data_IF_155672455495
#
_entry.id   IF_155672455495
#
_cell.length_a   1.000
_cell.length_b   1.000
_cell.length_c   1.000
_cell.angle_alpha   90.00
_cell.angle_beta   90.00
_cell.angle_gamma   90.00
#
_symmetry.space_group_name_H-M   'P 1'
#
loop_
_entity.id
_entity.type
_entity.pdbx_description
1 polymer ?
#
# COMPACT_ATOMS: atom_id res chain seq x y z
N UNK A 1 28.04 24.96 -5.74
CA UNK A 1 27.70 23.82 -6.44
C UNK A 1 28.46 22.79 -5.55
N UNK A 2 27.70 22.28 -4.64
CA UNK A 2 28.21 20.64 -4.07
C UNK A 2 27.64 19.70 -4.78
N UNK A 3 28.90 19.11 -4.68
CA UNK A 3 28.80 18.01 -5.84
C UNK A 3 27.80 16.84 -4.68
N UNK A 4 26.80 16.21 -5.23
CA UNK A 4 25.85 15.02 -5.15
C UNK A 4 26.63 14.05 -4.78
N UNK A 5 27.59 13.35 -3.62
CA UNK A 5 27.99 12.26 -3.24
C UNK A 5 26.94 11.26 -3.56
N UNK A 6 27.35 10.45 -4.55
CA UNK A 6 26.98 9.56 -5.32
C UNK A 6 27.86 8.31 -4.35
N UNK A 7 26.63 7.82 -3.13
CA UNK A 7 26.90 6.83 -2.60
C UNK A 7 25.67 6.42 -2.29
N UNK A 8 24.81 5.73 -3.13
CA UNK A 8 23.81 4.72 -3.01
C UNK A 8 23.76 3.53 -3.86
N UNK A 9 25.11 3.15 -3.91
CA UNK A 9 25.25 1.46 -4.53
C UNK A 9 25.79 0.56 -3.53
N UNK A 10 25.47 -0.58 -3.10
CA UNK A 10 26.13 -1.86 -2.27
C UNK A 10 25.65 -2.43 -1.42
N UNK A 11 25.03 -1.78 -0.34
CA UNK A 11 24.05 -2.13 0.72
C UNK A 11 23.00 -2.73 0.75
N UNK A 12 22.88 -3.96 0.51
CA UNK A 12 21.64 -5.36 0.62
C UNK A 12 20.84 -4.57 1.78
N UNK A 13 19.31 -4.34 1.46
CA UNK A 13 18.84 -3.93 2.54
C UNK A 13 18.40 -5.46 3.17
N UNK A 14 18.08 -5.33 4.69
CA UNK A 14 17.52 -6.40 5.25
C UNK A 14 16.14 -6.21 5.30
N UNK A 15 15.20 -7.34 4.99
CA UNK A 15 13.99 -7.45 4.99
C UNK A 15 13.58 -7.81 6.42
N UNK A 16 13.05 -6.64 7.52
CA UNK A 16 12.72 -6.29 8.90
C UNK A 16 11.95 -6.85 9.36
N UNK A 17 10.35 -7.04 8.25
CA UNK A 17 9.09 -6.73 8.88
C UNK A 17 8.57 -8.23 7.26
N UNK A 18 7.78 -9.10 7.71
CA UNK A 18 6.85 -9.84 6.69
C UNK A 18 5.10 -9.78 7.72
N UNK A 19 4.57 -9.25 6.63
CA UNK A 19 3.28 -9.47 6.66
C UNK A 19 2.12 -10.13 5.92
N UNK A 20 1.41 -11.12 6.55
CA UNK A 20 0.62 -11.47 5.46
C UNK A 20 -0.61 -10.56 4.92
N UNK A 21 -0.91 -10.23 3.47
CA UNK A 21 -1.79 -9.52 3.10
C UNK A 21 -3.55 -10.49 3.86
N UNK A 22 -4.40 -9.73 4.61
CA UNK A 22 -5.28 -10.30 4.94
C UNK A 22 -6.88 -9.68 4.07
N UNK A 23 -7.91 -10.85 3.65
CA UNK A 23 -9.06 -10.39 2.74
C UNK A 23 -9.78 -9.77 3.63
N UNK A 24 -10.81 -8.75 3.11
CA UNK A 24 -11.59 -7.62 3.62
C UNK A 24 -12.87 -7.56 2.15
N UNK A 25 -14.14 -7.24 2.80
CA UNK A 25 -14.36 -6.67 1.96
C UNK A 25 -14.98 -4.79 1.75
N UNK A 26 -15.09 -4.48 0.35
CA UNK A 26 -14.76 -3.28 0.19
C UNK A 26 -15.40 -2.99 -0.95
N UNK A 27 -16.08 -1.65 -1.14
CA UNK A 27 -16.79 -0.96 -2.22
C UNK A 27 -18.02 -1.95 -2.53
N UNK A 28 -18.49 -2.43 -3.53
CA UNK A 28 -19.56 -3.16 -3.69
C UNK A 28 -19.18 -4.61 -4.20
N UNK A 29 -19.40 -5.37 -3.05
CA UNK A 29 -18.83 -6.88 -3.46
C UNK A 29 -17.65 -7.74 -3.76
N UNK A 30 -16.57 -6.00 -3.60
CA UNK A 30 -15.53 -6.65 -3.83
C UNK A 30 -14.60 -7.27 -2.46
N UNK A 31 -13.95 -8.17 -2.55
CA UNK A 31 -12.81 -8.71 -1.94
C UNK A 31 -11.43 -8.33 -2.04
N UNK A 32 -10.69 -7.23 -1.48
CA UNK A 32 -9.39 -7.12 -1.28
C UNK A 32 -8.47 -8.02 -0.10
N UNK A 33 -7.06 -8.02 -0.84
CA UNK A 33 -5.96 -8.22 0.33
C UNK A 33 -5.16 -7.35 0.55
N UNK A 34 -5.67 -6.74 1.87
CA UNK A 34 -4.91 -5.44 2.58
C UNK A 34 -3.11 -5.70 3.38
N UNK A 35 -2.71 -5.64 2.75
CA UNK A 35 -1.16 -5.18 3.74
C UNK A 35 -1.20 -4.05 4.18
N UNK A 36 -0.61 -2.59 3.66
CA UNK A 36 -0.35 -1.44 3.98
C UNK A 36 -1.83 -0.64 4.50
N UNK A 37 -2.06 0.21 5.87
CA UNK A 37 -3.12 0.13 6.06
C UNK A 37 -4.17 -0.29 7.00
N UNK A 38 -3.49 -1.18 7.40
CA UNK A 38 -3.85 -2.58 8.36
C UNK A 38 -3.19 -1.90 9.82
N UNK A 39 -3.98 -2.56 11.66
CA UNK A 39 -3.14 -2.27 12.49
C UNK A 39 -2.02 -2.63 13.00
N UNK A 40 -1.36 -3.93 11.68
CA UNK A 40 -0.01 -4.18 12.25
C UNK A 40 0.69 -3.78 11.14
N UNK A 41 0.51 -2.40 10.34
CA UNK A 41 1.46 -1.63 9.92
C UNK A 41 0.71 -0.28 9.51
N UNK A 42 -0.10 0.26 9.70
CA UNK A 42 -0.82 1.17 10.46
C UNK A 42 -0.48 2.74 9.64
N UNK A 43 1.24 2.87 10.20
CA UNK A 43 1.56 4.28 9.54
C UNK A 43 2.89 3.62 8.71
N UNK A 44 3.06 3.79 7.25
CA UNK A 44 4.08 2.63 6.95
C UNK A 44 4.52 4.35 5.79
N UNK A 45 4.63 5.88 6.42
CA UNK A 45 4.95 6.94 5.41
C UNK A 45 5.98 6.38 4.24
N UNK A 46 5.94 6.90 2.79
CA UNK A 46 4.95 7.47 2.59
C UNK A 46 3.24 7.00 2.34
N UNK A 47 3.59 5.49 2.40
CA UNK A 47 2.43 4.71 2.14
C UNK A 47 1.33 4.83 3.24
N UNK A 48 -0.20 4.76 2.53
CA UNK A 48 -1.32 5.33 3.38
C UNK A 48 -1.90 3.77 3.56
N UNK A 49 -2.37 2.90 2.20
CA UNK A 49 -2.63 1.95 2.24
C UNK A 49 -2.43 1.04 0.90
N UNK A 50 -2.18 -0.46 1.04
CA UNK A 50 -1.52 -1.39 0.07
C UNK A 50 -2.56 -2.49 -0.42
N UNK A 51 -3.79 -2.68 -1.21
CA UNK A 51 -4.58 -3.62 -1.50
C UNK A 51 -4.01 -4.04 -3.04
N UNK A 52 -4.59 -5.50 -3.03
CA UNK A 52 -4.03 -6.67 -3.92
C UNK A 52 -5.74 -7.10 -4.12
N UNK A 53 -6.40 -6.49 -5.36
CA UNK A 53 -7.71 -7.59 -5.90
C UNK A 53 -7.91 -8.07 -7.24
N UNK A 54 -8.69 -8.75 -7.16
CA UNK A 54 -8.99 -9.64 -8.85
C UNK A 54 -10.75 -9.11 -8.23
N UNK A 55 -11.13 -8.67 -9.16
CA UNK A 55 -12.75 -8.21 -9.30
C UNK A 55 -13.56 -8.95 -10.60
N UNK A 56 -14.59 -9.14 -10.54
CA UNK A 56 -15.38 -9.71 -11.59
C UNK A 56 -17.01 -8.62 -11.50
N UNK A 57 -17.44 -8.61 -12.81
CA UNK A 57 -18.78 -7.89 -12.46
C UNK A 57 -19.78 -8.84 -11.92
N UNK A 58 -20.71 -8.22 -11.09
CA UNK A 58 -21.02 -6.68 -11.30
C UNK A 58 -19.97 -5.97 -10.02
N UNK A 59 -19.38 -6.92 -9.15
CA UNK A 59 -18.80 -6.14 -7.60
C UNK A 59 -17.54 -4.93 -8.63
N UNK A 60 -17.17 -3.99 -7.51
CA UNK A 60 -16.19 -3.06 -7.77
C UNK A 60 -16.31 -2.27 -6.87
N UNK A 61 -15.68 -1.15 -7.18
CA UNK A 61 -15.59 0.51 -6.34
C UNK A 61 -16.38 1.33 -6.99
N UNK A 62 -17.88 1.44 -6.72
CA UNK A 62 -18.62 2.84 -7.17
C UNK A 62 -17.43 3.66 -7.05
N UNK A 63 -18.58 4.98 -7.51
CA UNK A 63 -18.09 6.69 -7.52
C UNK A 63 -17.65 6.72 -5.82
N UNK A 64 -16.88 6.99 -5.66
CA UNK A 64 -15.84 7.11 -4.39
C UNK A 64 -15.39 8.65 -4.42
N UNK A 65 -15.50 9.67 -3.22
CA UNK A 65 -14.69 10.75 -3.35
C UNK A 65 -13.24 10.55 -2.75
N UNK A 66 -12.17 10.93 -3.00
CA UNK A 66 -11.12 10.74 -2.80
C UNK A 66 -10.56 12.85 -2.47
N UNK A 67 -9.63 12.92 -1.23
CA UNK A 67 -9.24 13.84 -0.62
C UNK A 67 -7.64 14.17 -0.11
N UNK A 68 -6.43 14.90 -0.75
CA UNK A 68 -5.73 14.97 0.50
C UNK A 68 -4.59 13.22 0.51
N UNK A 69 -4.13 13.09 -0.50
CA UNK A 69 -2.70 12.11 -0.23
C UNK A 69 -1.45 12.53 -1.20
N UNK A 70 -0.60 13.23 0.33
CA UNK A 70 0.64 13.30 -0.37
C UNK A 70 1.67 12.54 0.51
N UNK A 71 2.72 12.79 0.65
CA UNK A 71 3.80 12.50 1.50
C UNK A 71 4.22 13.52 2.41
#
# INVERSE_FOLDING_TARGET
MMPISEEASGKKRLVVKKLFARQQHEGFGAVVRRSIGRFELRYFDPFLVLDEFSVTAPAGFPDHPHRGWFS
#
